data_IF_519727527798
#
_entry.id   IF_519727527798
#
_cell.length_a   1.000
_cell.length_b   1.000
_cell.length_c   1.000
_cell.angle_alpha   90.00
_cell.angle_beta   90.00
_cell.angle_gamma   90.00
#
_symmetry.space_group_name_H-M   'P 1'
#
loop_
_entity.id
_entity.type
_entity.pdbx_description
1 polymer ?
#
# COMPACT_ATOMS: atom_id res chain seq x y z
N UNK A 1 -1.86 6.94 21.61
CA UNK A 1 -1.58 6.90 23.07
C UNK A 1 -2.47 7.87 24.04
N UNK A 2 -2.45 7.36 24.84
CA UNK A 2 -2.99 8.63 25.68
C UNK A 2 -2.64 9.91 26.23
N UNK A 3 -3.76 10.79 26.04
CA UNK A 3 -2.75 12.14 25.92
C UNK A 3 -2.15 12.79 26.92
N UNK A 4 -3.03 12.06 28.11
CA UNK A 4 -2.37 12.48 29.46
C UNK A 4 -0.66 11.70 29.68
N UNK A 5 -1.05 10.60 29.17
CA UNK A 5 0.91 9.87 29.59
C UNK A 5 1.69 10.74 28.52
N UNK A 6 1.62 10.95 27.18
CA UNK A 6 2.08 11.55 26.45
C UNK A 6 3.08 12.90 26.83
N UNK A 7 2.09 14.09 27.11
CA UNK A 7 2.34 15.02 28.17
C UNK A 7 2.67 15.28 29.13
N UNK A 8 2.60 14.17 29.71
CA UNK A 8 3.88 13.45 31.10
C UNK A 8 4.99 13.21 30.69
N UNK A 9 5.50 12.43 29.92
CA UNK A 9 6.59 11.92 29.18
C UNK A 9 6.99 13.07 28.59
N UNK A 10 6.49 14.17 27.70
CA UNK A 10 7.30 15.20 27.31
C UNK A 10 7.71 16.18 28.68
N UNK A 11 7.12 16.12 30.02
CA UNK A 11 7.74 17.13 30.37
C UNK A 11 8.71 16.11 31.25
N UNK A 12 8.67 15.31 31.32
CA UNK A 12 9.81 14.28 32.10
C UNK A 12 11.17 14.21 30.90
N UNK A 13 11.05 14.12 29.54
CA UNK A 13 12.16 14.49 28.46
C UNK A 13 12.71 15.16 28.55
N UNK A 14 11.94 16.44 28.62
CA UNK A 14 11.86 17.83 28.50
C UNK A 14 13.00 18.41 29.57
N UNK A 15 12.57 18.43 30.64
CA UNK A 15 12.79 18.57 32.03
C UNK A 15 14.87 17.89 32.25
N UNK A 16 15.09 16.67 31.21
CA UNK A 16 15.96 16.58 31.47
C UNK A 16 17.13 17.26 30.37
N UNK A 17 18.04 18.19 31.09
CA UNK A 17 19.09 18.92 31.02
C UNK A 17 20.24 18.59 29.90
N UNK A 18 19.79 18.46 28.51
CA UNK A 18 20.93 18.03 27.51
C UNK A 18 21.67 19.15 26.71
N UNK A 19 22.70 19.00 26.37
CA UNK A 19 23.66 20.11 25.63
C UNK A 19 23.33 19.62 24.34
N UNK A 20 23.12 20.78 23.20
CA UNK A 20 23.21 20.53 22.26
C UNK A 20 24.75 20.44 21.08
N UNK A 21 24.90 19.52 20.62
CA UNK A 21 26.11 18.94 20.37
C UNK A 21 26.15 18.87 18.62
N UNK A 22 26.38 19.86 17.57
CA UNK A 22 26.23 19.75 16.26
C UNK A 22 27.44 18.47 15.71
N UNK A 23 28.42 17.67 16.31
CA UNK A 23 28.85 16.73 15.84
C UNK A 23 27.91 15.37 16.12
N UNK A 24 27.53 15.41 17.43
CA UNK A 24 26.39 13.93 17.80
C UNK A 24 25.36 14.24 16.67
N UNK A 25 24.57 15.20 16.93
CA UNK A 25 23.41 15.87 15.70
C UNK A 25 23.63 15.30 14.12
N UNK A 26 24.74 15.75 13.80
CA UNK A 26 25.29 15.49 12.56
C UNK A 26 25.31 13.68 11.97
N UNK A 27 26.48 13.32 13.53
CA UNK A 27 26.16 11.87 13.34
C UNK A 27 25.60 10.95 13.40
N UNK A 28 24.42 11.97 14.21
CA UNK A 28 23.09 10.92 14.53
C UNK A 28 22.07 11.25 13.09
N UNK A 29 22.08 12.34 11.92
CA UNK A 29 21.35 12.40 10.86
C UNK A 29 22.12 11.75 10.07
N UNK A 30 23.34 11.47 10.19
CA UNK A 30 23.66 10.60 9.07
C UNK A 30 23.74 8.87 9.30
N UNK A 31 23.42 8.49 10.37
CA UNK A 31 22.76 7.21 10.79
C UNK A 31 21.12 7.12 10.22
N UNK A 32 20.65 8.04 10.38
CA UNK A 32 18.81 8.33 10.09
C UNK A 32 19.03 7.94 8.63
N UNK A 33 19.89 8.69 7.80
CA UNK A 33 19.64 8.98 6.27
C UNK A 33 19.97 7.42 5.59
N UNK A 34 20.62 6.13 6.57
CA UNK A 34 21.01 4.21 6.26
C UNK A 34 20.69 3.98 6.53
N UNK A 35 19.73 4.24 7.91
CA UNK A 35 19.29 3.27 9.19
C UNK A 35 18.12 1.99 8.28
N UNK A 36 18.23 0.49 8.72
CA UNK A 36 17.27 -0.47 8.40
C UNK A 36 17.06 -0.37 9.68
N UNK A 37 15.50 -1.48 9.28
CA UNK A 37 14.50 -1.84 10.40
C UNK A 37 15.29 -2.22 11.99
N UNK A 38 16.45 -2.96 11.78
CA UNK A 38 16.98 -3.59 12.90
C UNK A 38 17.98 -3.24 13.89
N UNK A 39 17.93 -1.53 12.81
CA UNK A 39 18.91 -0.36 14.04
C UNK A 39 17.69 0.46 14.40
N UNK A 40 16.48 0.56 14.52
CA UNK A 40 15.33 1.00 14.96
C UNK A 40 15.51 1.46 16.48
N UNK A 41 15.62 0.32 17.25
CA UNK A 41 15.87 0.10 18.43
C UNK A 41 16.74 1.26 19.26
N UNK A 42 18.03 0.98 18.14
CA UNK A 42 19.37 1.24 18.76
C UNK A 42 19.57 2.93 18.44
N UNK A 43 18.47 3.46 17.60
CA UNK A 43 18.60 5.12 17.06
C UNK A 43 17.33 5.62 18.56
N UNK A 44 16.59 4.34 18.28
CA UNK A 44 14.92 5.04 19.39
C UNK A 44 15.80 5.82 20.87
N UNK A 45 17.05 4.84 21.06
CA UNK A 45 17.81 4.82 22.87
C UNK A 45 18.45 5.74 22.41
N UNK A 46 19.00 6.13 21.54
CA UNK A 46 20.25 7.87 20.89
C UNK A 46 19.14 8.50 20.93
N UNK A 47 17.97 8.76 21.10
CA UNK A 47 17.36 10.05 20.88
C UNK A 47 17.18 10.46 22.43
N UNK A 48 16.62 9.93 23.03
CA UNK A 48 17.06 9.71 24.86
C UNK A 48 17.60 10.73 25.47
N UNK A 49 19.02 10.69 24.58
CA UNK A 49 20.82 11.42 25.27
C UNK A 49 21.11 11.82 24.54
N UNK A 50 20.11 12.61 23.33
CA UNK A 50 20.60 13.38 22.49
C UNK A 50 19.82 15.11 22.44
N UNK A 51 20.23 16.27 22.23
CA UNK A 51 19.58 17.43 21.93
C UNK A 51 19.16 17.79 21.05
N UNK A 52 18.38 17.32 20.12
CA UNK A 52 17.80 17.64 18.70
C UNK A 52 17.36 18.50 18.51
N UNK A 53 16.43 19.53 19.07
CA UNK A 53 15.21 20.91 18.92
C UNK A 53 16.18 21.62 17.69
N UNK A 54 17.38 21.78 17.81
CA UNK A 54 17.65 22.81 16.78
C UNK A 54 18.35 21.71 15.09
N UNK A 55 17.88 20.96 14.93
CA UNK A 55 18.68 19.65 14.07
C UNK A 55 16.97 18.66 13.64
N UNK A 56 16.23 19.02 14.26
CA UNK A 56 14.69 18.62 13.98
C UNK A 56 14.57 18.24 12.54
N UNK A 57 14.42 19.91 11.77
CA UNK A 57 14.25 19.54 10.31
C UNK A 57 15.28 18.83 9.39
N UNK A 58 16.52 19.00 9.71
CA UNK A 58 18.00 18.03 9.16
C UNK A 58 17.00 16.45 9.29
N UNK A 59 16.85 15.90 10.74
CA UNK A 59 16.66 14.68 11.09
C UNK A 59 15.60 13.94 10.31
N UNK A 60 14.62 14.82 9.93
CA UNK A 60 12.80 14.84 9.47
C UNK A 60 13.42 14.12 7.59
N UNK A 61 14.31 15.36 7.63
CA UNK A 61 14.64 15.49 5.95
C UNK A 61 15.41 14.06 5.51
N UNK A 62 16.43 13.79 6.51
CA UNK A 62 17.81 12.45 6.47
C UNK A 62 16.43 11.20 6.26
N UNK A 63 15.47 11.63 7.17
CA UNK A 63 14.24 10.27 6.99
C UNK A 63 14.08 10.22 5.40
N UNK A 64 13.27 10.73 5.47
CA UNK A 64 12.25 10.77 3.68
C UNK A 64 13.21 11.13 3.39
N UNK A 65 14.66 11.38 3.34
CA UNK A 65 15.66 10.97 2.20
C UNK A 65 16.15 9.11 2.39
N UNK A 66 15.97 8.73 3.14
CA UNK A 66 16.11 7.42 3.14
C UNK A 66 15.11 6.67 2.62
N UNK A 67 14.07 7.28 2.77
CA UNK A 67 12.72 6.92 2.17
C UNK A 67 12.83 5.97 0.98
N UNK A 68 13.22 7.71 0.72
CA UNK A 68 13.07 7.46 -1.44
C UNK A 68 14.41 6.80 -1.91
N UNK A 69 15.43 6.46 -1.26
CA UNK A 69 16.77 6.34 -1.43
C UNK A 69 16.79 4.66 -1.71
N UNK A 70 16.31 4.54 0.00
CA UNK A 70 16.86 2.88 -0.15
C UNK A 70 16.23 1.88 -0.66
N UNK A 71 16.38 0.90 -1.17
CA UNK A 71 16.37 0.38 -2.41
C UNK A 71 15.43 -1.15 -2.09
N UNK A 72 16.45 -1.38 -0.45
CA UNK A 72 16.41 -2.58 -0.33
C UNK A 72 15.26 -2.72 0.70
N UNK A 73 14.34 -2.13 1.05
CA UNK A 73 13.55 -2.00 2.59
C UNK A 73 12.19 -3.09 1.41
N UNK A 74 11.82 -4.14 2.59
CA UNK A 74 10.66 -4.92 2.54
C UNK A 74 9.55 -4.18 2.92
N UNK A 75 8.32 -4.36 2.43
CA UNK A 75 7.29 -3.82 2.94
C UNK A 75 6.84 -3.39 4.57
N UNK A 76 7.01 -4.94 5.21
CA UNK A 76 7.39 -5.22 6.49
C UNK A 76 8.30 -4.09 7.31
N UNK A 77 9.19 -3.56 6.66
CA UNK A 77 9.83 -2.83 7.12
C UNK A 77 9.38 -1.61 7.74
N UNK A 78 8.13 -1.05 7.10
CA UNK A 78 7.42 0.34 7.40
C UNK A 78 7.09 0.45 8.62
N UNK A 79 6.71 -0.61 9.50
CA UNK A 79 6.60 -0.45 11.01
C UNK A 79 7.16 -0.10 11.67
N UNK A 80 8.70 -0.36 11.28
CA UNK A 80 10.11 -0.08 12.30
C UNK A 80 10.13 1.82 11.65
N UNK A 81 10.25 2.02 10.62
CA UNK A 81 10.66 3.50 10.11
C UNK A 81 8.85 4.22 10.94
N UNK A 82 8.43 3.88 11.12
CA UNK A 82 7.38 4.60 11.74
C UNK A 82 7.01 4.31 13.24
N UNK A 83 7.96 3.48 13.67
CA UNK A 83 8.39 3.57 15.00
C UNK A 83 8.96 4.81 15.53
N UNK A 84 10.08 4.61 14.29
CA UNK A 84 10.99 5.71 14.40
C UNK A 84 10.84 7.27 14.40
N UNK A 85 10.03 7.39 13.20
CA UNK A 85 9.23 8.93 13.26
C UNK A 85 8.03 9.16 14.56
N UNK A 86 7.39 8.37 15.33
CA UNK A 86 6.31 8.24 15.87
C UNK A 86 7.71 9.01 17.28
N UNK A 87 8.34 7.88 17.53
CA UNK A 87 9.49 8.16 19.00
C UNK A 87 10.26 9.65 18.41
N UNK A 88 10.50 10.14 17.64
CA UNK A 88 11.36 11.08 17.19
C UNK A 88 9.59 12.38 17.28
N UNK A 89 8.26 12.42 16.94
CA UNK A 89 7.61 13.15 16.98
C UNK A 89 7.13 13.01 18.56
N UNK A 90 7.23 12.31 19.66
CA UNK A 90 6.69 12.02 21.05
C UNK A 90 7.82 13.03 21.55
N UNK A 91 9.14 13.06 21.28
CA UNK A 91 9.98 13.61 21.81
C UNK A 91 10.12 14.78 21.05
N UNK A 92 10.22 15.21 20.21
CA UNK A 92 10.66 16.94 19.34
C UNK A 92 9.13 17.07 18.42
N UNK A 93 7.47 17.13 18.88
CA UNK A 93 6.53 17.69 18.47
C UNK A 93 6.87 18.82 16.91
N UNK A 94 7.63 19.39 17.63
CA UNK A 94 7.89 20.44 16.30
C UNK A 94 8.34 19.69 14.92
N UNK A 95 8.95 18.77 15.41
CA UNK A 95 8.83 17.79 13.58
C UNK A 95 7.23 17.36 13.28
N UNK A 96 6.36 17.06 14.28
CA UNK A 96 4.59 17.07 13.34
C UNK A 96 4.66 17.61 12.03
N UNK A 97 4.33 18.94 11.81
CA UNK A 97 4.09 19.96 10.47
C UNK A 97 5.56 19.51 9.35
N UNK A 98 6.50 19.26 9.96
CA UNK A 98 7.07 19.04 8.83
C UNK A 98 7.43 17.79 8.44
N UNK A 99 6.64 16.68 9.34
CA UNK A 99 6.16 15.46 8.38
C UNK A 99 5.21 15.67 7.23
N UNK A 100 3.86 16.62 8.01
CA UNK A 100 2.92 16.61 7.19
C UNK A 100 2.97 16.92 5.92
N UNK A 101 3.99 18.20 5.38
CA UNK A 101 4.27 19.00 4.42
C UNK A 101 5.31 18.24 3.56
N UNK A 102 6.45 17.07 3.88
CA UNK A 102 6.96 16.25 3.53
C UNK A 102 5.86 15.18 2.44
N UNK A 103 5.01 14.91 3.57
CA UNK A 103 3.91 13.50 2.83
C UNK A 103 3.37 14.08 2.40
N UNK A 104 2.45 15.61 2.36
CA UNK A 104 1.77 16.35 1.89
C UNK A 104 2.42 16.98 0.29
N UNK A 105 3.96 17.01 0.26
CA UNK A 105 4.65 17.05 -1.22
C UNK A 105 4.57 16.20 -2.05
N UNK A 106 5.02 14.98 -1.30
CA UNK A 106 4.88 13.32 -1.86
C UNK A 106 3.50 13.25 -2.97
N UNK A 107 2.72 13.02 -1.87
CA UNK A 107 0.96 12.96 -2.38
C UNK A 107 0.70 14.00 -3.91
N UNK A 108 0.82 14.92 -3.63
CA UNK A 108 0.78 16.18 -4.60
C UNK A 108 1.99 15.79 -6.23
N UNK A 109 3.65 15.29 -5.39
CA UNK A 109 3.79 14.37 -6.73
C UNK A 109 3.19 13.73 -7.38
N UNK A 110 2.40 12.48 -6.61
CA UNK A 110 1.81 11.57 -7.45
C UNK A 110 0.54 11.82 -7.87
N UNK A 111 0.02 12.73 -7.88
CA UNK A 111 -1.54 13.64 -8.72
C UNK A 111 -0.43 14.21 -9.46
N UNK A 112 0.63 14.96 -9.49
CA UNK A 112 1.00 15.47 -10.62
C UNK A 112 1.54 14.73 -12.03
N UNK A 113 2.47 13.22 -11.29
CA UNK A 113 2.91 12.54 -12.15
C UNK A 113 1.98 11.26 -12.18
N UNK A 114 1.02 11.49 -12.62
CA UNK A 114 0.63 9.60 -12.33
C UNK A 114 1.06 8.64 -12.75
N UNK A 115 2.10 8.65 -13.87
CA UNK A 115 2.53 7.37 -14.72
C UNK A 115 3.78 7.06 -13.86
N UNK A 116 4.59 8.21 -12.58
CA UNK A 116 5.29 7.81 -12.08
C UNK A 116 5.50 6.11 -11.14
N UNK A 117 6.42 6.26 -10.71
CA UNK A 117 6.21 4.87 -9.73
C UNK A 117 5.85 5.69 -8.33
N UNK A 118 5.34 4.71 -7.93
CA UNK A 118 4.67 5.35 -6.34
C UNK A 118 5.57 4.81 -5.61
N UNK A 119 6.05 5.04 -4.40
CA UNK A 119 7.31 4.75 -3.51
C UNK A 119 5.92 4.23 -1.98
N UNK A 120 5.89 2.78 -2.49
CA UNK A 120 5.03 2.30 -1.45
C UNK A 120 5.44 2.29 0.02
N UNK A 121 6.89 2.26 0.53
CA UNK A 121 7.53 2.20 1.79
C UNK A 121 6.56 3.72 2.05
N UNK A 122 6.79 4.50 1.75
CA UNK A 122 6.41 5.60 2.22
C UNK A 122 4.81 6.15 2.23
N UNK A 123 4.33 5.68 1.45
CA UNK A 123 2.65 5.68 1.77
C UNK A 123 2.12 4.41 3.07
N UNK A 124 3.48 3.23 2.69
CA UNK A 124 3.11 2.37 4.21
C UNK A 124 3.16 3.08 5.25
N UNK A 125 4.42 4.07 5.33
CA UNK A 125 4.76 4.49 6.96
C UNK A 125 3.84 5.57 6.94
N UNK A 126 3.40 5.88 6.04
CA UNK A 126 2.40 6.99 6.19
C UNK A 126 1.24 6.39 6.84
N UNK A 127 0.44 5.43 6.62
CA UNK A 127 -0.66 4.33 7.26
C UNK A 127 -0.23 3.93 8.52
N UNK A 128 0.92 3.72 8.70
CA UNK A 128 1.35 3.52 9.97
C UNK A 128 1.35 4.56 11.16
N UNK A 129 1.71 5.72 10.92
CA UNK A 129 1.90 7.07 11.48
C UNK A 129 0.38 7.24 12.08
N UNK A 130 -0.62 6.93 10.70
CA UNK A 130 -1.93 7.56 10.94
C UNK A 130 -2.52 6.18 12.08
N UNK A 131 -2.40 5.19 12.14
CA UNK A 131 -2.66 3.89 13.46
C UNK A 131 -1.89 4.42 14.13
N UNK A 132 -1.14 5.32 14.54
CA UNK A 132 -0.50 5.45 16.24
C UNK A 132 -0.57 6.55 16.05
N UNK A 133 -1.77 7.16 15.22
CA UNK A 133 -2.12 8.40 15.92
C UNK A 133 -1.54 9.76 15.90
N UNK A 134 0.01 9.52 15.25
CA UNK A 134 0.91 10.87 15.47
C UNK A 134 0.90 11.67 14.16
N UNK A 135 0.87 11.27 13.48
CA UNK A 135 0.57 12.08 11.84
C UNK A 135 -0.80 11.85 11.12
N UNK A 136 -1.08 12.65 10.36
CA UNK A 136 -2.22 12.07 9.32
C UNK A 136 -3.74 11.68 9.68
N UNK A 137 -4.56 12.16 8.87
CA UNK A 137 -5.70 11.91 8.90
C UNK A 137 -6.31 10.82 7.99
N UNK A 138 -7.24 10.04 8.38
CA UNK A 138 -7.85 8.80 7.72
C UNK A 138 -8.33 9.51 6.37
N UNK A 139 -9.11 10.59 6.68
CA UNK A 139 -9.22 11.41 5.19
C UNK A 139 -8.27 11.66 3.85
N UNK A 140 -6.96 11.78 4.82
CA UNK A 140 -5.72 11.94 3.41
C UNK A 140 -5.42 10.90 3.04
N UNK A 141 -5.57 9.43 3.80
CA UNK A 141 -5.56 8.35 3.41
C UNK A 141 -6.77 7.70 2.16
N UNK A 142 -7.84 7.94 2.39
CA UNK A 142 -8.62 8.17 1.64
C UNK A 142 -8.68 8.87 0.26
N UNK A 143 -7.71 9.95 0.05
CA UNK A 143 -8.08 10.83 -0.88
C UNK A 143 -6.58 10.87 -1.78
N UNK A 144 -5.51 10.26 -1.13
CA UNK A 144 -4.74 8.84 -1.76
C UNK A 144 -4.83 8.04 -2.86
N UNK A 145 -5.55 7.04 -1.86
CA UNK A 145 -6.22 5.74 -2.33
C UNK A 145 -7.26 6.58 -3.49
N UNK A 146 -8.11 7.44 -3.10
CA UNK A 146 -9.32 7.93 -4.34
C UNK A 146 -8.33 8.47 -5.69
N UNK A 147 -7.40 8.94 -5.43
CA UNK A 147 -6.48 9.11 -6.60
C UNK A 147 -5.44 7.85 -7.33
N UNK A 148 -4.81 7.21 -6.19
CA UNK A 148 -4.67 5.65 -6.75
C UNK A 148 -6.01 5.04 -7.62
N UNK A 149 -6.89 5.25 -7.22
CA UNK A 149 -8.28 4.67 -8.08
C UNK A 149 -8.39 5.12 -9.61
N UNK A 150 -7.85 6.42 -9.41
CA UNK A 150 -8.30 6.88 -10.52
C UNK A 150 -7.09 6.54 -11.76
N UNK A 151 -6.03 6.21 -11.48
CA UNK A 151 -4.72 5.46 -12.46
C UNK A 151 -4.25 4.41 -12.49
N UNK A 152 -5.54 3.46 -12.34
CA UNK A 152 -5.55 2.03 -12.67
C UNK A 152 -5.00 1.82 -14.04
N UNK A 153 -3.86 2.35 -14.83
CA UNK A 153 -3.07 1.97 -15.64
C UNK A 153 -1.95 1.83 -15.43
N UNK A 154 -0.92 2.44 -14.41
CA UNK A 154 0.24 2.56 -13.63
C UNK A 154 0.30 1.17 -12.67
N UNK A 155 1.24 0.33 -13.09
CA UNK A 155 1.54 -1.06 -12.41
C UNK A 155 1.67 -0.77 -11.29
N UNK A 156 2.43 0.05 -10.64
CA UNK A 156 2.80 0.24 -9.41
C UNK A 156 2.04 0.67 -8.27
N UNK A 157 0.52 1.62 -8.70
CA UNK A 157 -0.29 1.84 -8.19
C UNK A 157 -1.30 0.04 -8.13
N UNK A 158 -1.19 -0.39 -9.10
CA UNK A 158 -1.93 -2.04 -9.10
C UNK A 158 -1.35 -2.23 -7.94
N UNK A 159 0.07 -2.63 -7.95
CA UNK A 159 0.68 -3.39 -7.03
C UNK A 159 0.65 -2.85 -5.52
N UNK A 160 0.67 -1.54 -5.60
CA UNK A 160 0.07 -0.70 -4.16
C UNK A 160 -1.08 -1.09 -3.46
N UNK A 161 -2.13 -1.03 -4.85
CA UNK A 161 -3.35 -1.36 -3.88
C UNK A 161 -3.74 -2.63 -3.69
N UNK A 162 -2.81 -3.90 -4.51
CA UNK A 162 -3.39 -5.27 -3.73
C UNK A 162 -2.42 -5.27 -2.38
N UNK A 163 -1.39 -5.13 -2.15
CA UNK A 163 -0.39 -5.09 -1.03
C UNK A 163 -0.63 -4.33 -0.05
N UNK A 164 -1.45 -2.96 -0.24
CA UNK A 164 -2.39 -2.46 0.75
C UNK A 164 -3.71 -3.28 1.18
N UNK A 165 -4.01 -3.57 0.66
CA UNK A 165 -5.59 -5.17 0.84
C UNK A 165 -4.87 -6.24 1.76
N UNK A 166 -3.43 -6.88 1.61
CA UNK A 166 -3.15 -7.98 2.03
C UNK A 166 -2.69 -7.53 3.85
N UNK A 167 -1.63 -6.05 3.66
CA UNK A 167 -1.20 -5.70 4.90
C UNK A 167 -2.08 -4.97 5.59
N UNK A 168 -2.56 -4.02 5.55
CA UNK A 168 -3.65 -3.08 5.53
C UNK A 168 -5.22 -3.16 6.03
N UNK A 169 -5.57 -4.10 4.70
CA UNK A 169 -6.87 -4.35 4.42
C UNK A 169 -7.74 -5.10 6.38
N UNK A 170 -6.83 -4.99 7.12
CA UNK A 170 -7.96 -5.90 8.36
C UNK A 170 -8.07 -3.91 8.99
N UNK A 171 -7.14 -3.48 9.32
CA UNK A 171 -7.85 -2.07 9.81
C UNK A 171 -8.31 -0.51 9.05
N UNK A 172 -7.76 -0.90 7.91
CA UNK A 172 -8.44 0.30 6.55
C UNK A 172 -9.88 -0.25 6.24
N UNK A 173 -9.76 -1.74 5.33
CA UNK A 173 -10.67 -1.76 4.53
C UNK A 173 -11.83 -3.12 4.88
N UNK A 174 -11.56 -3.29 5.97
CA UNK A 174 -12.57 -4.47 6.77
C UNK A 174 -12.30 -6.13 6.40
N UNK A 175 -10.62 -5.90 5.69
CA UNK A 175 -10.33 -7.63 4.93
C UNK A 175 -9.40 -8.11 5.91
N UNK A 176 -10.08 -9.62 6.24
CA UNK A 176 -9.02 -10.54 7.00
C UNK A 176 -8.64 -11.39 6.22
N UNK A 177 -7.64 -12.16 6.92
CA UNK A 177 -6.99 -13.16 6.65
C UNK A 177 -8.04 -14.61 6.19
N UNK A 178 -7.50 -15.30 4.91
CA UNK A 178 -8.34 -16.35 5.11
C UNK A 178 -8.14 -17.80 6.41
N UNK A 179 -7.64 -17.51 6.78
CA UNK A 179 -7.86 -18.72 7.84
C UNK A 179 -8.82 -18.51 8.94
N UNK A 180 -9.64 -16.79 8.95
CA UNK A 180 -10.84 -16.65 9.92
C UNK A 180 -12.09 -16.82 8.52
N UNK A 181 -12.12 -18.09 8.49
CA UNK A 181 -13.17 -18.70 7.89
C UNK A 181 -14.61 -18.13 8.28
N UNK A 182 -15.04 -18.00 9.48
CA UNK A 182 -16.60 -18.14 9.83
C UNK A 182 -16.53 -16.87 10.99
N UNK A 183 -17.93 -16.37 10.54
CA UNK A 183 -18.34 -15.08 11.11
C UNK A 183 -18.24 -15.29 12.50
N UNK A 184 -18.24 -16.37 13.25
CA UNK A 184 -18.26 -16.38 14.63
C UNK A 184 -16.74 -16.20 15.32
N UNK A 185 -15.83 -16.72 14.46
CA UNK A 185 -14.69 -16.79 14.86
C UNK A 185 -13.98 -15.45 14.21
N UNK A 186 -14.43 -14.23 13.42
CA UNK A 186 -14.18 -12.81 13.27
C UNK A 186 -14.38 -12.13 14.22
N UNK A 187 -16.05 -12.27 14.71
CA UNK A 187 -16.83 -11.90 15.92
C UNK A 187 -15.95 -11.62 17.37
N UNK A 188 -15.55 -13.74 17.70
CA UNK A 188 -14.54 -13.64 18.03
C UNK A 188 -13.47 -12.99 19.10
N UNK A 189 -12.77 -12.15 17.67
CA UNK A 189 -11.56 -11.83 17.04
C UNK A 189 -11.70 -10.60 17.58
N UNK A 190 -12.47 -9.95 16.98
CA UNK A 190 -13.29 -8.63 17.12
C UNK A 190 -13.47 -7.69 18.35
N UNK A 191 -13.50 -8.87 19.52
CA UNK A 191 -13.81 -8.37 20.37
C UNK A 191 -12.53 -7.87 21.55
N UNK A 192 -11.35 -8.76 20.72
CA UNK A 192 -10.33 -8.78 21.58
C UNK A 192 -9.46 -7.58 20.44
N UNK A 193 -9.49 -7.21 19.56
CA UNK A 193 -9.03 -6.89 18.74
C UNK A 193 -9.31 -6.03 17.29
N UNK A 194 -10.47 -4.96 18.10
CA UNK A 194 -11.21 -4.08 17.16
C UNK A 194 -10.07 -3.03 16.52
N UNK A 195 -10.51 -3.28 14.89
CA UNK A 195 -10.11 -2.31 14.44
C UNK A 195 -9.80 -0.61 14.44
N UNK A 196 -8.76 -0.41 14.73
CA UNK A 196 -9.20 1.33 14.83
C UNK A 196 -9.48 2.11 13.96
N UNK A 197 -9.92 1.96 12.87
CA UNK A 197 -10.81 2.98 11.89
C UNK A 197 -12.44 1.75 12.09
N UNK A 198 -13.22 3.21 12.00
CA UNK A 198 -14.43 3.00 12.01
C UNK A 198 -14.83 2.06 10.79
N UNK A 199 -16.10 1.17 10.90
CA UNK A 199 -16.87 0.62 9.89
C UNK A 199 -17.17 0.87 8.76
N UNK A 200 -17.91 2.34 9.52
CA UNK A 200 -18.22 3.27 8.59
C UNK A 200 -17.17 3.94 7.27
N UNK A 201 -16.04 4.24 7.83
CA UNK A 201 -14.92 4.53 7.13
C UNK A 201 -14.36 3.57 5.79
N UNK A 202 -14.48 2.09 7.10
CA UNK A 202 -13.71 1.06 5.91
C UNK A 202 -14.40 0.97 4.92
N UNK A 203 -15.65 0.98 4.93
CA UNK A 203 -16.88 1.03 3.92
C UNK A 203 -16.79 1.91 2.91
N UNK A 204 -15.84 3.06 2.54
CA UNK A 204 -15.42 3.76 2.11
C UNK A 204 -14.27 3.54 2.00
N UNK A 205 -13.34 3.05 1.94
CA UNK A 205 -11.94 2.68 1.44
C UNK A 205 -12.22 1.37 0.79
N UNK A 206 -13.38 0.32 0.70
CA UNK A 206 -13.99 -0.77 0.68
C UNK A 206 -14.35 -0.40 -1.19
N UNK A 207 -15.34 0.94 -1.10
CA UNK A 207 -15.54 1.36 -2.18
C UNK A 207 -14.75 1.73 -3.23
N UNK A 208 -13.73 2.44 -3.08
CA UNK A 208 -12.27 2.93 -3.96
C UNK A 208 -11.63 1.41 -4.35
N UNK A 209 -11.79 0.47 -3.41
CA UNK A 209 -11.11 -0.85 -4.06
C UNK A 209 -12.05 -1.30 -5.12
N UNK A 210 -13.46 -2.04 -4.87
CA UNK A 210 -14.37 -1.99 -5.75
C UNK A 210 -14.49 -1.34 -7.34
N UNK A 211 -14.38 0.42 -6.88
CA UNK A 211 -13.83 1.20 -8.31
C UNK A 211 -12.89 0.94 -9.08
N UNK A 212 -11.80 0.48 -8.22
CA UNK A 212 -10.03 0.63 -8.84
C UNK A 212 -10.73 -1.54 -9.60
N UNK A 213 -11.21 -1.83 -8.76
CA UNK A 213 -11.09 -3.55 -9.36
C UNK A 213 -12.24 -3.42 -10.83
N UNK A 214 -13.07 -2.61 -10.54
CA UNK A 214 -14.14 -2.31 -12.15
C UNK A 214 -13.56 -1.96 -12.75
N UNK A 215 -12.31 -0.94 -12.88
CA UNK A 215 -11.55 -0.62 -14.17
C UNK A 215 -10.60 -1.32 -14.45
N UNK A 216 -10.17 -1.79 -13.86
CA UNK A 216 -8.81 -3.39 -14.07
C UNK A 216 -9.59 -3.88 -14.95
N UNK A 217 -10.40 -4.25 -14.39
CA UNK A 217 -10.84 -5.25 -15.25
C UNK A 217 -11.63 -5.09 -16.91
N UNK A 218 -12.84 -3.88 -16.79
CA UNK A 218 -12.85 -2.98 -18.04
C UNK A 218 -12.15 -2.92 -19.01
N UNK A 219 -10.34 -2.77 -18.68
CA UNK A 219 -8.98 -2.37 -18.88
C UNK A 219 -8.98 -3.94 -19.45
N UNK A 220 -9.06 -4.98 -18.82
CA UNK A 220 -8.50 -6.43 -19.33
C UNK A 220 -9.50 -6.66 -20.35
N UNK A 221 -10.75 -6.31 -20.22
CA UNK A 221 -11.69 -6.46 -21.62
C UNK A 221 -11.28 -6.07 -22.68
N UNK A 222 -10.29 -4.66 -22.82
CA UNK A 222 -10.05 -3.79 -24.04
C UNK A 222 -8.94 -4.41 -24.51
N UNK A 223 -7.93 -4.73 -23.71
CA UNK A 223 -6.57 -5.31 -24.15
C UNK A 223 -7.10 -6.76 -25.06
N UNK A 224 -7.80 -7.42 -24.14
CA UNK A 224 -8.37 -8.77 -24.99
C UNK A 224 -9.27 -8.37 -26.19
N UNK A 225 -9.81 -7.56 -26.40
CA UNK A 225 -10.10 -7.42 -27.89
C UNK A 225 -9.43 -6.78 -28.85
N UNK A 226 -8.44 -5.85 -28.47
CA UNK A 226 -7.21 -5.77 -29.29
C UNK A 226 -6.12 -6.64 -30.21
N UNK A 227 -6.02 -7.60 -28.57
CA UNK A 227 -5.30 -8.94 -28.62
C UNK A 227 -5.99 -10.07 -29.89
N UNK A 228 -6.95 -10.19 -29.99
CA UNK A 228 -7.68 -11.00 -30.77
C UNK A 228 -8.04 -10.88 -31.99
N UNK A 229 -8.19 -9.35 -32.15
CA UNK A 229 -8.28 -8.63 -33.50
C UNK A 229 -6.71 -8.81 -34.33
N UNK A 230 -5.65 -8.60 -33.43
CA UNK A 230 -4.27 -8.62 -33.81
C UNK A 230 -4.36 -9.96 -34.13
N UNK A 231 -4.55 -10.97 -33.63
CA UNK A 231 -4.51 -12.49 -33.61
C UNK A 231 -5.10 -12.97 -34.90
N UNK A 232 -6.65 -12.09 -35.19
CA UNK A 232 -7.01 -13.13 -36.31
C UNK A 232 -6.96 -12.16 -37.87
N UNK A 233 -6.08 -10.71 -37.75
CA UNK A 233 -5.36 -9.98 -38.67
C UNK A 233 -3.76 -10.87 -39.26
N UNK A 234 -3.50 -11.32 -37.90
CA UNK A 234 -1.98 -12.40 -38.41
C UNK A 234 -2.43 -13.56 -38.94
N UNK A 235 -3.49 -14.38 -38.54
CA UNK A 235 -3.97 -15.24 -39.01
C UNK A 235 -4.11 -15.38 -40.57
N UNK A 236 -5.32 -13.92 -41.26
CA UNK A 236 -6.06 -13.73 -42.45
C UNK A 236 -4.41 -13.88 -43.10
N UNK A 237 -3.27 -12.61 -43.04
CA UNK A 237 -2.41 -12.41 -43.54
C UNK A 237 -1.43 -13.33 -44.22
N UNK A 238 -0.99 -14.53 -42.71
CA UNK A 238 -0.55 -16.01 -43.06
C UNK A 238 -1.32 -16.45 -44.01
N UNK A 239 -2.96 -16.55 -43.69
CA UNK A 239 -3.68 -17.24 -45.43
C UNK A 239 -3.62 -16.34 -46.33
N UNK A 240 -3.29 -15.48 -46.25
CA UNK A 240 -3.35 -14.49 -47.99
C UNK A 240 -1.69 -14.30 -48.50
N UNK A 241 -1.13 -14.23 -47.90
CA UNK A 241 0.38 -13.91 -47.92
C UNK A 241 1.51 -14.73 -47.99
N UNK A 242 1.18 -16.08 -46.74
CA UNK A 242 2.18 -16.98 -46.47
C UNK A 242 3.26 -15.87 -45.02
N UNK A 243 3.30 -14.73 -45.28
CA UNK A 243 4.05 -14.25 -43.92
C UNK A 243 2.84 -13.12 -42.95
N UNK A 244 3.42 -12.76 -42.01
CA UNK A 244 2.74 -11.56 -41.38
C UNK A 244 4.08 -10.32 -41.12
N UNK A 245 3.04 -9.38 -41.58
CA UNK A 245 4.19 -8.47 -41.15
C UNK A 245 4.79 -7.78 -39.75
N UNK A 246 6.24 -7.31 -39.31
CA UNK A 246 6.88 -7.35 -38.85
C UNK A 246 5.59 -6.33 -37.27
N UNK A 247 5.07 -5.12 -38.02
CA UNK A 247 4.45 -4.11 -37.50
C UNK A 247 3.35 -5.12 -36.87
N UNK A 248 2.76 -6.23 -37.29
CA UNK A 248 1.56 -6.72 -37.15
C UNK A 248 2.37 -7.24 -35.66
N UNK A 249 3.18 -8.21 -36.06
CA UNK A 249 3.75 -9.23 -35.04
C UNK A 249 3.91 -8.50 -33.52
N UNK A 250 5.05 -7.14 -34.13
CA UNK A 250 5.14 -6.59 -32.82
C UNK A 250 3.98 -6.51 -31.68
N UNK A 251 2.74 -5.43 -32.32
CA UNK A 251 1.62 -5.21 -32.13
C UNK A 251 0.57 -6.80 -31.54
N UNK A 252 0.76 -8.07 -32.03
CA UNK A 252 0.34 -9.44 -31.30
C UNK A 252 1.15 -9.21 -29.98
N UNK A 253 2.71 -9.20 -30.22
CA UNK A 253 3.56 -9.40 -28.77
C UNK A 253 3.07 -8.82 -28.08
N UNK A 254 2.76 -7.52 -28.01
CA UNK A 254 3.01 -6.51 -27.10
C UNK A 254 1.72 -6.64 -26.37
N UNK A 255 0.26 -6.69 -27.28
CA UNK A 255 -1.04 -6.99 -26.27
C UNK A 255 -0.66 -8.29 -25.49
N UNK A 256 0.01 -9.79 -26.23
CA UNK A 256 -0.23 -10.72 -25.97
C UNK A 256 0.28 -10.34 -23.71
N UNK A 257 1.34 -9.78 -23.71
CA UNK A 257 2.35 -9.82 -22.85
C UNK A 257 1.30 -8.73 -21.66
N UNK A 258 0.88 -7.43 -21.96
CA UNK A 258 0.16 -6.88 -21.56
C UNK A 258 -0.98 -7.49 -21.15
N UNK A 259 -1.64 -8.24 -21.58
CA UNK A 259 -3.01 -9.55 -21.27
C UNK A 259 -2.40 -10.37 -20.06
N UNK A 260 -1.35 -11.17 -20.42
CA UNK A 260 -0.43 -11.57 -19.40
C UNK A 260 -0.72 -11.09 -17.66
N UNK A 261 -0.06 -9.76 -17.95
CA UNK A 261 0.04 -8.99 -16.88
C UNK A 261 -1.34 -8.55 -16.14
N UNK A 262 -2.20 -8.08 -16.79
CA UNK A 262 -3.68 -8.09 -16.39
C UNK A 262 -4.60 -9.07 -15.74
N UNK A 263 -3.94 -10.10 -16.48
CA UNK A 263 -4.69 -11.36 -15.48
C UNK A 263 -3.71 -12.17 -14.59
N UNK A 264 -3.08 -11.85 -14.68
CA UNK A 264 -2.17 -12.23 -12.89
C UNK A 264 -2.54 -11.04 -11.92
N UNK A 265 -2.95 -10.06 -12.20
CA UNK A 265 -3.57 -8.83 -11.39
C UNK A 265 -5.27 -8.94 -11.24
N UNK A 266 -5.98 -9.71 -11.96
CA UNK A 266 -7.23 -9.94 -11.59
C UNK A 266 -7.51 -10.66 -10.94
N UNK A 267 -6.16 -11.95 -11.02
CA UNK A 267 -6.08 -13.23 -10.40
C UNK A 267 -6.57 -12.83 -9.40
N UNK A 268 -5.45 -12.25 -9.06
CA UNK A 268 -4.84 -11.81 -7.12
C UNK A 268 -5.87 -10.86 -6.43
N UNK A 269 -6.42 -9.78 -7.59
CA UNK A 269 -7.67 -9.10 -6.61
C UNK A 269 -8.69 -10.58 -7.04
N UNK A 270 -9.26 -11.13 -7.84
CA UNK A 270 -9.97 -11.82 -7.40
C UNK A 270 -10.45 -12.81 -5.88
N UNK A 271 -9.14 -13.13 -5.54
CA UNK A 271 -8.61 -13.94 -4.27
C UNK A 271 -8.63 -12.79 -3.11
N UNK A 272 -8.56 -11.71 -3.41
CA UNK A 272 -9.18 -10.63 -2.50
C UNK A 272 -10.50 -10.29 -1.99
N UNK A 273 -11.18 -10.10 -3.24
CA UNK A 273 -12.70 -10.12 -3.24
C UNK A 273 -13.18 -11.14 -2.76
N UNK A 274 -13.02 -12.38 -3.00
CA UNK A 274 -13.63 -13.69 -2.37
C UNK A 274 -13.32 -13.91 -0.97
N UNK A 275 -12.44 -13.16 0.08
CA UNK A 275 -12.02 -12.83 0.99
C UNK A 275 -13.17 -11.48 1.80
N UNK A 276 -12.89 -10.72 1.13
CA UNK A 276 -14.02 -9.80 1.33
C UNK A 276 -15.73 -9.99 1.64
N UNK A 277 -16.07 -11.02 0.52
CA UNK A 277 -17.64 -10.67 0.61
C UNK A 277 -18.39 -11.97 1.76
N UNK A 278 -16.97 -12.72 2.47
CA UNK A 278 -17.78 -13.76 4.04
C UNK A 278 -17.67 -12.55 4.74
N UNK A 279 -16.91 -11.50 4.75
CA UNK A 279 -16.44 -10.71 5.89
C UNK A 279 -17.57 -9.30 6.21
N UNK A 280 -17.72 -8.66 4.82
CA UNK A 280 -18.83 -7.50 4.68
C UNK A 280 -20.43 -8.16 5.53
N UNK A 281 -20.31 -9.39 5.41
CA UNK A 281 -21.45 -10.40 5.99
C UNK A 281 -21.30 -10.49 7.81
N UNK A 282 -20.54 -10.44 8.17
CA UNK A 282 -19.81 -10.34 9.65
C UNK A 282 -19.94 -9.25 9.95
N UNK A 283 -19.46 -7.71 9.41
CA UNK A 283 -19.50 -6.60 9.76
C UNK A 283 -20.94 -5.98 9.56
N UNK A 284 -22.04 -6.31 9.11
CA UNK A 284 -22.77 -5.61 8.13
C UNK A 284 -22.38 -4.58 7.31
N UNK A 285 -21.14 -4.37 6.97
CA UNK A 285 -21.06 -4.04 5.84
C UNK A 285 -22.32 -3.72 4.16
N UNK A 286 -22.25 -3.14 4.05
CA UNK A 286 -23.26 -2.65 2.47
C UNK A 286 -21.75 -3.06 1.32
N UNK A 287 -22.25 -5.07 1.30
CA UNK A 287 -21.44 -5.30 0.11
C UNK A 287 -21.61 -4.53 -1.14
N UNK A 288 -20.59 -4.23 -1.56
CA UNK A 288 -20.68 -3.21 -3.18
C UNK A 288 -20.89 -4.10 -4.27
N UNK A 289 -21.86 -3.76 -5.01
CA UNK A 289 -22.96 -4.16 -5.64
C UNK A 289 -21.58 -4.85 -7.05
N UNK A 290 -21.40 -5.88 -7.20
CA UNK A 290 -20.45 -6.66 -7.74
C UNK A 290 -21.22 -6.68 -8.82
N UNK A 291 -21.50 -5.87 -9.80
CA UNK A 291 -22.75 -6.40 -11.16
C UNK A 291 -21.66 -7.63 -12.00
N UNK A 292 -21.45 -8.77 -12.22
CA UNK A 292 -20.55 -9.30 -12.53
C UNK A 292 -21.42 -9.45 -14.34
N UNK A 293 -22.42 -9.31 -14.01
CA UNK A 293 -23.19 -9.25 -15.91
C UNK A 293 -22.57 -7.91 -16.71
N UNK A 294 -22.00 -6.79 -16.33
CA UNK A 294 -21.61 -5.87 -17.04
C UNK A 294 -19.70 -5.96 -17.40
N UNK A 295 -18.90 -7.39 -16.40
CA UNK A 295 -18.11 -7.87 -17.53
C UNK A 295 -18.22 -8.72 -18.58
N UNK A 296 -18.40 -8.32 -19.42
CA UNK A 296 -18.49 -9.90 -20.42
C UNK A 296 -16.89 -9.88 -20.64
N UNK A 297 -16.64 -11.24 -19.56
CA UNK A 297 -15.27 -12.07 -19.36
C UNK A 297 -15.08 -12.72 -20.66
N UNK A 298 -15.01 -13.13 -22.26
CA UNK A 298 -14.61 -13.49 -22.96
C UNK A 298 -13.85 -14.85 -22.47
N UNK A 299 -14.39 -16.15 -22.94
CA UNK A 299 -13.71 -17.16 -23.05
C UNK A 299 -12.03 -17.45 -23.03
N UNK A 300 -11.47 -16.91 -22.12
CA UNK A 300 -10.33 -16.58 -21.67
C UNK A 300 -9.47 -15.97 -20.67
N UNK A 301 -10.78 -15.42 -20.12
CA UNK A 301 -11.04 -14.91 -18.47
C UNK A 301 -11.10 -15.27 -17.47
N UNK A 302 -12.40 -16.47 -18.27
CA UNK A 302 -12.82 -17.52 -17.29
C UNK A 302 -11.95 -18.55 -16.12
N UNK A 303 -12.46 -18.39 -15.02
CA UNK A 303 -12.19 -18.97 -14.09
C UNK A 303 -12.83 -20.48 -14.02
N UNK A 304 -12.08 -21.56 -14.29
CA UNK A 304 -11.88 -23.13 -13.89
C UNK A 304 -12.38 -22.88 -12.53
N UNK A 305 -13.37 -23.80 -12.04
CA UNK A 305 -13.40 -24.06 -10.87
C UNK A 305 -12.91 -25.53 -10.72
N UNK A 306 -11.89 -25.56 -10.25
CA UNK A 306 -11.68 -27.14 -9.81
C UNK A 306 -10.82 -26.85 -8.43
N UNK A 307 -11.09 -27.40 -7.48
CA UNK A 307 -10.56 -27.70 -6.42
C UNK A 307 -9.35 -27.56 -5.79
N UNK A 308 -8.45 -27.03 -4.91
CA UNK A 308 -7.78 -27.09 -3.74
C UNK A 308 -6.47 -28.39 -4.44
N UNK A 309 -5.60 -27.83 -4.85
CA UNK A 309 -3.82 -28.08 -4.04
C UNK A 309 -2.84 -27.23 -4.59
N UNK A 310 -1.89 -27.56 -3.81
CA UNK A 310 -0.48 -27.10 -4.20
C UNK A 310 -0.12 -25.66 -4.48
N UNK A 311 -0.12 -24.48 -3.99
CA UNK A 311 1.14 -23.42 -3.87
C UNK A 311 0.97 -22.74 -2.53
N UNK A 312 1.77 -23.84 -1.39
CA UNK A 312 2.09 -22.85 -0.20
C UNK A 312 3.00 -24.46 0.25
N UNK A 313 4.03 -25.17 -0.20
CA UNK A 313 5.21 -25.80 -0.28
C UNK A 313 5.97 -25.74 -1.44
N UNK A 314 7.09 -24.72 -0.84
CA UNK A 314 8.30 -24.26 -1.53
C UNK A 314 8.43 -23.04 -1.34
N UNK A 315 9.68 -22.86 -0.64
CA UNK A 315 10.41 -21.58 -0.71
C UNK A 315 10.09 -20.74 0.27
N UNK A 316 11.11 -21.01 1.48
CA UNK A 316 11.21 -20.35 2.69
C UNK A 316 11.42 -20.88 4.02
N UNK A 317 12.92 -21.50 3.99
CA UNK A 317 13.77 -21.39 4.83
C UNK A 317 14.98 -22.00 4.44
N UNK A 318 16.15 -21.62 5.38
CA UNK A 318 16.48 -21.28 6.87
C UNK A 318 16.31 -19.94 6.75
#
# INVERSE_FOLDING_TARGET
MKEDNLNSFRDAFSSTRRKPDLSKASKFTNKVKVFTADQCDSLVTQLDSLSLSKYDNEIVKAFFQNLAENKKMKNSDAIWFAKFAAELIRRYPSTVPMFEEEFNTVFAQYKAQPKQPVNRMLFYVYCELCLFGCIGKENVIGKVLRLFSETSQNPSVTQLMILFAVQYGFEFIGVYPTYLISELVIQEVLQNYAPLIQPSLQGRFLSLFADYHSALVKKGNEVWELQSQYHRDALHQTALRGMVSEELEAKEKDATQQMKELKNQSDFWNSIIRRISVLSKALNLEEPQYIEKDVQTRSGFEVVPRGFCDLVADGFGP
#
